data_IF_848384074355
#
_entry.id   IF_848384074355
#
_cell.length_a   1.000
_cell.length_b   1.000
_cell.length_c   1.000
_cell.angle_alpha   90.00
_cell.angle_beta   90.00
_cell.angle_gamma   90.00
#
_symmetry.space_group_name_H-M   'P 1'
#
loop_
_entity.id
_entity.type
_entity.pdbx_description
1 polymer ?
#
# COMPACT_ATOMS: atom_id res chain seq x y z
N UNK A 1 -1.03 11.87 5.08
CA UNK A 1 0.34 11.11 4.55
C UNK A 1 1.74 11.91 4.96
N UNK A 2 2.08 12.98 4.70
CA UNK A 2 3.44 14.12 4.81
C UNK A 2 3.40 13.73 6.16
N UNK A 3 2.53 14.22 6.95
CA UNK A 3 2.37 14.17 8.60
C UNK A 3 2.47 12.74 9.19
N UNK A 4 1.92 11.63 8.59
CA UNK A 4 2.23 10.77 8.89
C UNK A 4 4.07 10.10 9.18
N UNK A 5 4.58 10.55 7.83
CA UNK A 5 6.22 10.09 8.05
C UNK A 5 6.99 11.46 8.66
N UNK A 6 6.65 12.75 8.84
CA UNK A 6 7.23 13.76 9.63
C UNK A 6 6.88 13.38 11.01
N UNK A 7 5.98 12.98 11.20
CA UNK A 7 5.81 12.90 12.91
C UNK A 7 6.68 12.33 13.78
N UNK A 8 7.56 10.57 13.22
CA UNK A 8 9.02 10.47 13.38
C UNK A 8 10.14 11.18 13.67
N UNK A 9 10.50 11.90 13.26
CA UNK A 9 11.40 12.82 13.35
C UNK A 9 11.53 13.53 14.72
N UNK A 10 10.43 13.09 15.40
CA UNK A 10 10.10 14.14 16.72
C UNK A 10 11.30 12.85 18.05
N UNK A 11 10.87 11.84 17.34
CA UNK A 11 12.09 11.38 18.31
C UNK A 11 13.60 10.37 17.63
N UNK A 12 13.62 10.73 16.07
CA UNK A 12 15.02 10.69 15.30
C UNK A 12 16.00 12.02 15.57
N UNK A 13 15.18 12.95 15.69
CA UNK A 13 16.27 13.92 15.69
C UNK A 13 17.22 14.39 17.10
N UNK A 14 16.55 14.11 18.40
CA UNK A 14 17.17 13.39 19.42
C UNK A 14 18.00 12.38 19.29
N UNK A 15 17.78 11.44 18.65
CA UNK A 15 18.81 10.25 18.43
C UNK A 15 19.96 10.13 17.80
N UNK A 16 19.64 11.44 16.72
CA UNK A 16 20.97 11.88 16.08
C UNK A 16 22.09 12.51 17.32
N UNK A 17 21.85 13.18 18.23
CA UNK A 17 22.42 13.63 18.87
C UNK A 17 23.63 12.89 19.52
N UNK A 18 23.70 11.68 20.15
CA UNK A 18 24.73 11.03 20.49
C UNK A 18 24.53 9.61 19.45
N UNK A 19 24.58 9.61 18.27
CA UNK A 19 24.96 8.47 17.20
C UNK A 19 25.22 8.88 15.70
N UNK A 20 25.79 8.48 15.18
CA UNK A 20 26.16 8.59 13.74
C UNK A 20 24.51 8.85 12.58
N UNK A 21 24.72 10.47 12.39
CA UNK A 21 23.52 10.71 11.98
C UNK A 21 23.36 10.12 10.63
N UNK A 22 24.16 9.81 9.61
CA UNK A 22 23.37 8.55 8.61
C UNK A 22 23.46 7.62 9.15
N UNK A 23 23.68 6.57 10.03
CA UNK A 23 23.05 5.71 10.84
C UNK A 23 21.36 5.67 11.29
N UNK A 24 21.70 7.28 12.43
CA UNK A 24 19.99 7.45 12.25
C UNK A 24 19.03 7.46 10.95
N UNK A 25 19.43 8.56 9.91
CA UNK A 25 19.04 8.82 8.46
C UNK A 25 18.50 7.45 7.87
N UNK A 26 19.11 6.00 7.61
CA UNK A 26 19.02 5.12 7.49
C UNK A 26 17.75 4.33 8.22
N UNK A 27 17.75 4.58 9.35
CA UNK A 27 16.96 3.95 10.25
C UNK A 27 15.73 4.36 10.15
N UNK A 28 15.45 5.94 9.67
CA UNK A 28 14.60 7.10 9.29
C UNK A 28 13.51 6.77 8.18
N UNK A 29 14.39 6.38 7.16
CA UNK A 29 13.92 5.97 5.93
C UNK A 29 12.96 4.89 5.64
N UNK A 30 14.06 3.73 6.58
CA UNK A 30 13.00 2.25 6.84
C UNK A 30 11.59 2.61 7.61
N UNK A 31 12.09 3.37 8.94
CA UNK A 31 11.07 3.65 9.50
C UNK A 31 9.67 4.35 8.63
N UNK A 32 10.05 5.11 8.10
CA UNK A 32 9.47 6.19 6.61
C UNK A 32 8.97 5.06 5.62
N UNK A 33 9.71 4.19 5.26
CA UNK A 33 8.91 3.42 4.05
C UNK A 33 7.72 2.45 4.98
N UNK A 34 8.11 2.09 5.54
CA UNK A 34 7.01 1.18 6.59
C UNK A 34 5.46 1.57 6.99
N UNK A 35 5.85 2.74 6.83
CA UNK A 35 4.42 3.83 7.24
C UNK A 35 3.54 3.89 5.83
N UNK A 36 4.52 4.20 4.96
CA UNK A 36 3.86 4.11 3.63
C UNK A 36 3.50 3.09 3.38
N UNK A 37 4.32 1.88 3.31
CA UNK A 37 3.86 0.99 2.97
C UNK A 37 2.18 0.27 3.64
N UNK A 38 2.29 0.48 5.04
CA UNK A 38 1.00 0.53 5.45
C UNK A 38 -0.31 1.34 5.05
N UNK A 39 0.11 2.45 4.97
CA UNK A 39 -0.74 3.70 4.45
C UNK A 39 -1.47 2.84 2.96
N UNK A 40 -0.44 2.44 2.07
CA UNK A 40 -0.49 1.99 0.71
C UNK A 40 -1.54 0.50 0.66
N UNK A 41 -1.40 -0.23 1.55
CA UNK A 41 -2.45 -1.25 1.98
C UNK A 41 -3.70 -1.08 2.95
N UNK A 42 -3.85 0.06 3.68
CA UNK A 42 -4.56 0.63 3.74
C UNK A 42 -5.84 1.30 2.81
N UNK A 43 -5.55 1.82 1.60
CA UNK A 43 -5.42 2.35 0.76
C UNK A 43 -6.18 1.06 -0.60
N UNK A 44 -5.27 0.06 -0.08
CA UNK A 44 -5.89 -1.21 -0.91
C UNK A 44 -7.45 -1.64 -1.19
N UNK A 45 -7.56 -1.61 0.41
CA UNK A 45 -8.67 -2.20 1.28
C UNK A 45 -10.17 -1.52 0.14
N UNK A 46 -10.05 -0.21 -0.40
CA UNK A 46 -11.57 0.43 -1.17
C UNK A 46 -12.29 0.72 0.06
N UNK A 47 -12.30 0.78 1.25
CA UNK A 47 -12.80 1.23 2.42
C UNK A 47 -13.43 2.36 1.95
N UNK A 48 -15.16 2.61 2.40
CA UNK A 48 -15.59 4.15 2.09
C UNK A 48 -14.77 5.26 3.05
N UNK A 49 -14.48 4.54 4.35
CA UNK A 49 -13.58 5.68 5.18
C UNK A 49 -12.84 6.14 4.05
N UNK A 50 -11.53 5.31 3.90
CA UNK A 50 -10.60 5.82 3.31
C UNK A 50 -10.83 6.59 2.10
N UNK A 51 -11.64 5.97 1.30
CA UNK A 51 -12.11 7.03 0.21
C UNK A 51 -12.76 8.44 -0.16
N UNK A 52 -13.34 8.26 1.30
CA UNK A 52 -14.10 9.76 1.84
C UNK A 52 -12.71 11.02 2.58
N UNK A 53 -11.98 10.08 3.33
CA UNK A 53 -10.78 10.75 3.43
C UNK A 53 -9.46 11.61 2.74
N UNK A 54 -9.43 10.74 1.11
CA UNK A 54 -8.77 11.30 0.54
C UNK A 54 -9.52 11.80 -0.69
N UNK A 55 -10.66 11.96 -0.69
CA UNK A 55 -11.52 12.69 -1.32
C UNK A 55 -12.16 12.04 -2.81
N UNK A 56 -12.09 10.47 -3.23
CA UNK A 56 -12.58 9.74 -3.96
C UNK A 56 -11.73 8.53 -4.38
N UNK A 57 -12.00 7.38 -5.32
CA UNK A 57 -10.90 6.38 -5.10
C UNK A 57 -10.42 6.85 -6.52
N UNK A 58 -10.44 7.97 -7.31
CA UNK A 58 -9.48 8.34 -8.12
C UNK A 58 -8.13 8.88 -7.76
N UNK A 59 -8.12 9.71 -6.48
CA UNK A 59 -7.26 9.89 -6.06
C UNK A 59 -6.50 9.34 -5.07
N UNK A 60 -7.32 8.31 -4.67
CA UNK A 60 -6.29 6.92 -3.70
C UNK A 60 -5.81 6.55 -4.68
N UNK A 61 -5.72 6.16 -5.63
CA UNK A 61 -5.15 5.78 -6.61
C UNK A 61 -3.64 5.97 -7.20
N UNK A 62 -4.32 7.27 -7.39
CA UNK A 62 -2.98 8.80 -7.55
C UNK A 62 -1.72 8.55 -6.78
N UNK A 63 -2.60 8.55 -5.54
CA UNK A 63 -1.39 8.44 -4.33
C UNK A 63 -1.36 7.24 -3.78
N UNK A 64 -1.85 6.61 -3.92
CA UNK A 64 -1.40 4.73 -3.82
C UNK A 64 0.07 4.63 -4.67
N UNK A 65 -0.18 5.21 -6.12
CA UNK A 65 0.54 5.02 -6.88
C UNK A 65 1.93 5.74 -6.62
N UNK A 66 2.34 7.01 -5.83
CA UNK A 66 3.04 7.78 -5.29
C UNK A 66 3.89 7.46 -3.98
N UNK A 67 3.06 6.90 -3.64
CA UNK A 67 3.37 6.49 -1.83
C UNK A 67 3.98 4.99 -2.31
N UNK A 68 3.60 4.31 -3.31
CA UNK A 68 4.58 3.12 -3.52
C UNK A 68 5.85 3.39 -4.13
N UNK A 69 6.20 4.44 -5.05
CA UNK A 69 7.48 4.67 -5.82
C UNK A 69 8.17 5.01 -4.56
N UNK A 70 7.80 6.30 -3.40
CA UNK A 70 8.39 6.81 -2.56
C UNK A 70 8.81 5.84 -1.49
N UNK A 71 8.24 4.88 -1.20
CA UNK A 71 8.39 3.44 -0.19
C UNK A 71 9.67 2.57 -0.07
N UNK A 72 9.47 2.48 -2.44
CA UNK A 72 10.72 1.81 -2.76
C UNK A 72 11.94 2.80 -2.38
N UNK A 73 11.54 4.44 -2.99
CA UNK A 73 12.83 4.82 -2.82
C UNK A 73 13.29 5.14 -1.33
N UNK A 74 12.42 4.86 -0.42
CA UNK A 74 13.31 5.13 1.16
C UNK A 74 13.72 3.71 1.83
N UNK A 75 13.22 2.95 0.72
CA UNK A 75 13.80 0.99 1.04
C UNK A 75 15.42 0.92 0.85
N UNK A 76 15.48 1.68 -0.84
CA UNK A 76 16.80 1.87 -1.37
C UNK A 76 17.82 2.45 -0.43
N UNK A 77 17.19 3.68 -0.27
CA UNK A 77 18.07 4.24 0.23
C UNK A 77 18.22 4.04 2.00
N UNK A 78 17.95 3.35 2.39
CA UNK A 78 17.64 2.32 3.73
C UNK A 78 18.67 1.36 4.02
N UNK A 79 18.73 0.49 2.71
CA UNK A 79 19.65 -0.28 2.13
C UNK A 79 21.40 -0.17 1.89
N UNK A 80 20.95 1.23 1.17
CA UNK A 80 22.56 1.85 0.54
C UNK A 80 23.35 2.43 1.07
N UNK A 81 22.81 3.02 2.85
CA UNK A 81 23.20 3.71 3.70
C UNK A 81 24.37 2.99 4.60
N UNK A 82 25.48 2.25 4.20
CA UNK A 82 26.48 1.38 4.95
C UNK A 82 26.96 2.51 6.03
N UNK A 83 26.91 2.05 7.56
CA UNK A 83 26.99 3.03 8.21
C UNK A 83 26.28 2.10 9.80
N UNK A 84 27.85 2.46 10.91
CA UNK A 84 27.45 1.52 11.71
C UNK A 84 26.47 2.21 13.19
N UNK A 85 25.49 1.31 13.64
CA UNK A 85 24.74 1.89 14.46
C UNK A 85 24.99 1.40 15.77
N UNK A 86 25.97 2.19 17.00
CA UNK A 86 26.17 1.79 18.48
C UNK A 86 24.80 2.02 19.09
N UNK A 87 24.77 1.07 20.12
CA UNK A 87 23.82 1.16 21.30
C UNK A 87 22.13 0.95 21.01
N UNK A 88 22.17 -0.46 20.13
CA UNK A 88 21.16 -1.27 19.55
C UNK A 88 20.66 -1.76 20.72
N UNK A 89 19.63 -1.77 20.77
CA UNK A 89 18.54 -2.44 22.22
C UNK A 89 18.82 -4.28 21.01
N UNK A 90 19.37 -5.15 22.16
CA UNK A 90 19.60 -6.47 21.44
C UNK A 90 18.14 -7.20 21.16
N UNK A 91 18.01 -7.99 20.28
CA UNK A 91 16.90 -8.97 20.04
C UNK A 91 17.41 -10.09 20.07
N UNK A 92 16.40 -11.40 20.23
CA UNK A 92 17.22 -12.44 21.00
C UNK A 92 16.88 -13.28 19.82
N UNK A 93 17.36 -14.30 19.01
CA UNK A 93 16.94 -15.76 18.71
C UNK A 93 16.75 -15.27 16.94
N UNK A 94 16.14 -14.26 16.41
CA UNK A 94 15.26 -13.97 15.28
C UNK A 94 16.15 -13.09 14.53
N UNK A 95 16.77 -12.42 15.04
CA UNK A 95 17.39 -11.56 14.19
C UNK A 95 18.01 -12.06 12.59
N UNK A 96 18.83 -12.95 12.32
CA UNK A 96 18.97 -13.74 11.77
C UNK A 96 18.26 -13.93 10.39
N UNK A 97 17.19 -14.58 10.72
CA UNK A 97 15.75 -14.51 10.01
C UNK A 97 15.26 -13.18 9.85
N UNK A 98 15.30 -11.95 10.68
CA UNK A 98 15.16 -10.79 10.41
C UNK A 98 15.59 -10.17 9.52
N UNK A 99 16.87 -10.27 9.09
CA UNK A 99 17.73 -9.84 8.28
C UNK A 99 17.03 -10.40 6.63
N UNK A 100 17.16 -11.55 6.48
CA UNK A 100 17.59 -12.76 5.67
C UNK A 100 15.77 -12.27 5.15
N UNK A 101 14.87 -11.74 6.15
CA UNK A 101 13.73 -11.39 5.80
C UNK A 101 13.47 -9.95 4.93
N UNK A 102 14.35 -8.85 5.37
CA UNK A 102 14.80 -7.69 5.23
C UNK A 102 15.08 -7.57 3.55
N UNK A 103 16.41 -8.64 3.41
CA UNK A 103 17.05 -8.95 1.95
C UNK A 103 15.46 -9.32 0.91
N UNK A 104 14.81 -10.47 1.40
CA UNK A 104 14.00 -11.28 0.58
C UNK A 104 12.97 -9.88 0.23
N UNK A 105 12.52 -8.99 1.13
CA UNK A 105 11.03 -7.94 0.99
C UNK A 105 12.09 -6.95 -0.04
N UNK A 106 13.07 -6.21 0.17
CA UNK A 106 14.04 -5.34 -0.46
C UNK A 106 13.68 -5.48 -2.01
N UNK A 107 14.35 -7.24 -2.72
CA UNK A 107 14.36 -7.47 -3.62
C UNK A 107 12.73 -7.93 -4.34
N UNK A 108 11.90 -8.29 -3.45
CA UNK A 108 10.29 -8.45 -3.44
C UNK A 108 9.93 -7.32 -4.25
N UNK A 109 9.87 -5.69 -3.62
CA UNK A 109 9.68 -4.75 -3.57
C UNK A 109 10.27 -4.38 -5.21
N UNK A 110 11.53 -4.65 -5.15
CA UNK A 110 11.97 -3.61 -6.47
C UNK A 110 11.63 -4.69 -7.66
N UNK A 111 11.51 -6.08 -7.84
CA UNK A 111 10.50 -6.70 -9.16
C UNK A 111 9.13 -6.59 -9.05
N UNK A 112 8.44 -6.47 -8.14
CA UNK A 112 7.20 -6.54 -8.12
C UNK A 112 7.03 -4.67 -8.06
N UNK A 113 7.28 -3.61 -7.76
CA UNK A 113 7.00 -2.02 -8.11
C UNK A 113 7.71 -1.89 -9.43
N UNK A 114 8.66 -1.96 -9.82
CA UNK A 114 9.04 -2.11 -11.67
C UNK A 114 8.24 -2.53 -12.20
N UNK A 115 8.10 -4.30 -12.11
CA UNK A 115 6.56 -4.74 -12.98
C UNK A 115 5.37 -3.95 -13.11
N UNK A 116 4.79 -3.16 -11.56
CA UNK A 116 3.78 -2.47 -11.72
C UNK A 116 3.91 -1.06 -12.15
N UNK A 117 5.39 -0.37 -12.43
CA UNK A 117 5.56 0.65 -13.86
C UNK A 117 5.42 0.11 -14.87
N UNK A 118 5.83 -1.05 -15.68
CA UNK A 118 6.02 -1.09 -16.52
C UNK A 118 4.83 -1.72 -16.91
N UNK A 119 4.66 -0.68 -18.90
CA UNK A 119 3.42 -0.76 -19.21
C UNK A 119 3.28 -1.84 -20.30
N UNK A 120 4.21 -2.75 -20.49
CA UNK A 120 3.72 -3.75 -21.59
C UNK A 120 3.47 -4.90 -20.72
N UNK A 121 3.50 -5.09 -19.32
CA UNK A 121 3.14 -6.13 -18.13
C UNK A 121 1.57 -6.51 -18.58
N UNK A 122 0.78 -7.57 -18.96
CA UNK A 122 -0.59 -7.87 -19.29
C UNK A 122 -1.30 -7.46 -17.99
N UNK A 123 -2.21 -7.06 -17.81
CA UNK A 123 -2.86 -6.46 -16.64
C UNK A 123 -3.12 -7.38 -15.57
N UNK A 124 -3.91 -8.60 -16.75
CA UNK A 124 -4.15 -10.06 -15.41
C UNK A 124 -2.66 -10.33 -14.57
N UNK A 125 -1.73 -10.47 -15.46
CA UNK A 125 -0.04 -10.57 -14.70
C UNK A 125 0.06 -9.92 -14.06
N UNK A 126 -0.04 -8.65 -14.29
CA UNK A 126 -0.08 -7.43 -13.27
C UNK A 126 -0.84 -7.35 -11.77
N UNK A 127 -2.11 -7.94 -12.19
CA UNK A 127 -2.71 -7.74 -11.11
C UNK A 127 -2.85 -9.18 -10.27
N UNK A 128 -2.46 -10.20 -10.98
CA UNK A 128 -2.18 -11.55 -9.66
C UNK A 128 -0.48 -11.07 -8.92
N UNK A 129 0.38 -10.77 -9.42
CA UNK A 129 1.75 -10.46 -9.14
C UNK A 129 1.29 -9.27 -8.06
N UNK A 130 1.02 -8.13 -8.13
CA UNK A 130 0.69 -6.52 -7.28
C UNK A 130 0.48 -7.50 -6.19
N UNK A 131 -0.41 -8.62 -5.96
CA UNK A 131 -0.85 -8.94 -4.46
C UNK A 131 0.13 -9.46 -3.68
N UNK A 132 1.30 -10.04 -4.10
CA UNK A 132 2.11 -10.27 -3.86
C UNK A 132 3.25 -9.22 -3.27
N UNK A 133 3.09 -8.13 -3.41
CA UNK A 133 3.81 -6.59 -2.81
C UNK A 133 3.40 -6.63 -1.06
N UNK A 134 1.63 -7.18 -0.92
CA UNK A 134 1.46 -7.38 0.33
C UNK A 134 2.28 -8.38 1.57
N UNK A 135 2.77 -9.57 0.49
CA UNK A 135 3.10 -10.75 1.59
C UNK A 135 5.02 -9.92 1.67
N UNK A 136 5.39 -9.28 0.62
CA UNK A 136 6.80 -8.67 0.97
C UNK A 136 6.62 -7.50 1.76
N UNK A 137 5.37 -7.12 2.01
CA UNK A 137 5.33 -5.92 3.25
C UNK A 137 5.28 -6.45 4.35
N UNK A 138 4.64 -7.98 4.56
CA UNK A 138 4.49 -8.62 5.74
C UNK A 138 5.88 -9.45 6.24
N UNK A 139 7.01 -9.47 5.18
CA UNK A 139 8.44 -9.71 5.50
C UNK A 139 9.34 -8.58 5.74
N UNK A 140 8.41 -7.43 6.03
CA UNK A 140 9.32 -6.36 5.73
C UNK A 140 8.85 -5.82 7.65
N UNK A 141 7.80 -6.16 7.47
CA UNK A 141 7.27 -5.71 9.31
C UNK A 141 7.66 -6.71 10.34
N UNK A 142 7.95 -7.97 9.71
CA UNK A 142 8.98 -8.88 10.36
C UNK A 142 9.68 -9.16 10.73
N UNK A 143 10.96 -8.05 9.63
CA UNK A 143 12.01 -7.62 9.89
C UNK A 143 11.65 -6.29 10.78
N UNK A 144 11.31 -5.50 10.67
CA UNK A 144 11.30 -4.32 12.04
C UNK A 144 11.27 -4.80 13.23
N UNK A 145 10.07 -5.97 13.52
CA UNK A 145 9.88 -5.98 14.82
C UNK A 145 11.37 -6.72 15.18
N UNK A 146 12.13 -7.75 14.69
CA UNK A 146 13.01 -8.79 14.88
C UNK A 146 14.69 -8.44 14.92
N UNK A 147 14.49 -7.36 13.73
CA UNK A 147 16.07 -6.61 13.54
C UNK A 147 16.41 -5.52 14.98
N UNK A 148 17.81 -5.28 15.01
CA UNK A 148 18.12 -4.81 16.10
C UNK A 148 18.08 -3.55 15.77
N UNK A 149 17.28 -2.45 16.35
CA UNK A 149 17.38 -1.04 16.58
C UNK A 149 17.69 0.12 17.60
N UNK A 150 17.41 1.18 17.30
CA UNK A 150 18.11 2.08 18.60
C UNK A 150 16.76 2.48 19.40
N UNK A 151 15.75 1.95 19.28
CA UNK A 151 14.64 1.95 20.36
C UNK A 151 13.56 0.68 20.41
N UNK A 152 13.11 0.43 21.41
CA UNK A 152 12.47 -0.36 21.35
C UNK A 152 11.07 -1.24 21.14
N UNK A 153 10.31 -2.40 20.54
CA UNK A 153 8.65 -1.74 20.44
C UNK A 153 7.67 -1.66 21.23
N UNK A 154 8.41 -1.16 22.51
CA UNK A 154 7.36 -0.32 23.67
C UNK A 154 7.92 0.68 23.47
N UNK A 155 8.34 1.44 23.03
CA UNK A 155 8.90 2.97 22.71
C UNK A 155 7.39 3.38 22.27
N UNK A 156 7.31 5.51 22.25
CA UNK A 156 6.44 5.92 21.45
C UNK A 156 6.91 5.34 19.66
N UNK A 157 7.83 5.55 19.61
CA UNK A 157 8.60 5.45 18.16
C UNK A 157 8.48 3.79 17.43
N UNK A 158 8.56 3.02 17.93
CA UNK A 158 8.38 1.38 17.93
C UNK A 158 7.18 1.29 17.43
N UNK A 159 5.78 1.82 18.64
CA UNK A 159 4.84 1.74 18.46
C UNK A 159 4.11 2.20 17.74
N UNK A 160 4.25 3.71 17.37
CA UNK A 160 3.40 4.31 16.55
C UNK A 160 4.22 3.76 14.82
N UNK A 161 5.61 3.21 14.54
CA UNK A 161 5.79 2.32 13.13
C UNK A 161 5.09 1.22 13.35
N UNK A 162 4.98 0.39 14.15
CA UNK A 162 4.02 -1.06 14.98
C UNK A 162 2.43 -0.65 14.68
N UNK A 163 2.01 0.29 15.31
CA UNK A 163 0.67 0.49 14.43
C UNK A 163 0.56 0.43 12.90
N UNK A 164 0.89 1.38 12.14
CA UNK A 164 1.07 1.17 10.59
C UNK A 164 1.13 -0.06 10.18
N UNK A 165 2.49 -1.11 10.52
CA UNK A 165 2.79 -2.27 10.29
C UNK A 165 1.20 -3.05 10.21
N UNK A 166 1.02 -3.27 11.64
CA UNK A 166 -0.55 -3.75 12.10
C UNK A 166 -1.72 -3.67 11.20
N UNK A 167 -2.08 -2.01 11.35
CA UNK A 167 -2.77 -1.69 10.16
C UNK A 167 -2.76 -2.13 9.18
N UNK A 168 -1.56 -2.15 8.05
CA UNK A 168 -1.26 -2.65 6.82
C UNK A 168 -1.34 -4.05 7.14
N UNK A 169 -1.33 -4.89 7.53
CA UNK A 169 -1.15 -6.57 7.96
C UNK A 169 -3.16 -6.76 7.54
N UNK A 170 -3.41 -5.96 8.64
CA UNK A 170 -5.06 -6.33 8.42
C UNK A 170 -5.21 -5.80 7.25
N UNK A 171 -5.18 -4.99 6.74
CA UNK A 171 -5.46 -3.94 5.56
C UNK A 171 -5.32 -5.69 4.24
N UNK A 172 -4.12 -5.97 4.42
CA UNK A 172 -3.58 -6.97 3.14
C UNK A 172 -4.44 -8.09 3.38
N UNK A 173 -4.54 -8.95 4.79
CA UNK A 173 -5.66 -9.61 4.95
C UNK A 173 -6.65 -9.55 4.23
N UNK A 174 -7.22 -8.58 4.75
CA UNK A 174 -8.59 -8.01 4.08
C UNK A 174 -9.34 -8.00 2.84
N UNK A 175 -7.81 -7.43 1.95
CA UNK A 175 -7.75 -7.27 0.49
C UNK A 175 -7.55 -9.21 -0.15
N UNK A 176 -7.02 -9.66 0.78
CA UNK A 176 -7.19 -11.34 0.17
C UNK A 176 -7.73 -12.29 0.59
N UNK A 177 -8.49 -11.64 1.78
CA UNK A 177 -9.89 -12.90 2.04
C UNK A 177 -11.12 -12.67 1.36
N UNK A 178 -11.95 -13.49 0.97
CA UNK A 178 -13.86 -13.14 0.12
C UNK A 178 -14.36 -12.55 0.91
N UNK A 179 -13.66 -11.85 2.25
CA UNK A 179 -14.40 -11.20 2.75
C UNK A 179 -14.63 -9.31 1.96
N UNK A 180 -14.19 -9.20 0.97
CA UNK A 180 -14.72 -7.99 0.51
C UNK A 180 -16.02 -8.16 -0.62
N UNK A 181 -16.17 -9.51 -0.71
CA UNK A 181 -16.76 -9.73 -2.56
C UNK A 181 -18.21 -9.42 -2.38
N UNK A 182 -18.49 -9.56 -0.99
CA UNK A 182 -20.39 -9.22 -1.09
C UNK A 182 -20.76 -8.31 -0.24
N UNK A 183 -20.18 -6.99 0.33
CA UNK A 183 -20.70 -6.01 0.93
C UNK A 183 -21.00 -4.62 -0.06
N UNK A 184 -20.26 -4.85 -1.43
CA UNK A 184 -19.84 -3.69 -2.21
C UNK A 184 -21.04 -3.45 -3.15
N UNK A 185 -20.83 -4.97 -3.55
CA UNK A 185 -21.42 -5.05 -5.54
C UNK A 185 -22.90 -4.10 -4.96
N UNK A 186 -23.21 -4.00 -6.07
CA UNK A 186 -24.81 -3.91 -6.39
C UNK A 186 -24.92 -3.60 -8.30
N UNK A 187 -26.01 -4.82 -7.68
CA UNK A 187 -26.87 -5.01 -9.09
C UNK A 187 -27.85 -4.22 -10.03
N UNK A 188 -27.06 -4.03 -11.16
CA UNK A 188 -27.25 -2.98 -12.11
C UNK A 188 -27.98 -3.83 -13.36
N UNK A 189 -28.64 -3.47 -14.51
CA UNK A 189 -29.05 -4.03 -15.75
C UNK A 189 -28.66 -2.60 -16.47
N UNK A 190 -28.48 -3.13 -17.80
CA UNK A 190 -27.91 -2.69 -18.92
C UNK A 190 -29.21 -2.22 -19.38
N UNK A 191 -29.39 -1.17 -19.49
CA UNK A 191 -30.86 -0.27 -20.39
C UNK A 191 -30.04 -0.07 -21.64
N UNK A 192 -29.09 0.43 -22.12
CA UNK A 192 -28.35 0.87 -23.01
C UNK A 192 -27.29 0.75 -23.98
N UNK A 193 -26.72 0.81 -24.46
CA UNK A 193 -25.15 1.32 -25.15
C UNK A 193 -25.05 2.01 -26.13
N UNK A 194 -24.73 2.69 -26.26
CA UNK A 194 -24.28 4.01 -27.21
C UNK A 194 -22.52 3.75 -27.77
N UNK A 195 -22.39 4.19 -28.87
CA UNK A 195 -21.27 4.83 -29.47
C UNK A 195 -20.88 6.40 -29.66
N UNK A 196 -20.14 6.91 -29.04
CA UNK A 196 -20.30 8.79 -29.06
C UNK A 196 -18.65 8.35 -29.44
N UNK A 197 -18.17 9.55 -30.76
CA UNK A 197 -17.05 9.81 -30.41
C UNK A 197 -15.24 9.10 -30.19
N UNK A 198 -15.71 7.85 -30.57
CA UNK A 198 -14.68 6.81 -29.86
C UNK A 198 -14.77 6.15 -28.72
N UNK A 199 -16.18 6.69 -28.10
CA UNK A 199 -16.52 6.09 -26.42
C UNK A 199 -17.41 4.97 -26.82
N UNK A 200 -17.55 4.34 -25.94
CA UNK A 200 -18.67 3.66 -25.17
C UNK A 200 -19.29 3.78 -24.09
N UNK A 201 -20.43 4.45 -24.42
CA UNK A 201 -21.42 4.82 -23.33
C UNK A 201 -22.22 3.72 -22.70
N UNK A 202 -22.66 3.38 -22.07
CA UNK A 202 -23.14 1.83 -21.36
C UNK A 202 -24.18 2.75 -20.03
N UNK A 203 -25.32 3.00 -20.63
CA UNK A 203 -26.58 3.17 -20.00
C UNK A 203 -26.94 2.09 -18.53
N UNK A 204 -26.97 2.10 -17.47
CA UNK A 204 -26.70 1.16 -16.14
C UNK A 204 -28.50 1.67 -15.17
N UNK A 205 -29.42 1.35 -15.19
CA UNK A 205 -30.44 1.03 -14.44
C UNK A 205 -30.36 0.07 -12.80
N UNK A 206 -29.91 0.96 -11.45
CA UNK A 206 -30.07 0.09 -10.53
C UNK A 206 -31.02 -1.06 -10.47
N UNK A 207 -30.73 -2.08 -10.01
CA UNK A 207 -32.18 -3.40 -9.73
C UNK A 207 -32.44 -2.93 -8.17
N UNK A 208 -31.64 -2.20 -7.34
CA UNK A 208 -32.04 -2.12 -5.70
C UNK A 208 -31.53 -0.50 -5.77
N UNK A 209 -30.85 -0.09 -4.75
CA UNK A 209 -30.35 1.08 -3.95
C UNK A 209 -28.88 1.39 -5.29
N UNK A 210 -29.09 2.61 -5.92
CA UNK A 210 -28.28 2.88 -6.66
C UNK A 210 -27.01 3.15 -5.81
N UNK A 211 -25.78 3.38 -6.71
CA UNK A 211 -24.29 3.91 -5.97
C UNK A 211 -25.04 5.36 -6.02
N UNK A 212 -24.20 6.35 -5.03
CA UNK A 212 -24.52 7.47 -4.98
C UNK A 212 -22.80 7.92 -5.83
N UNK A 213 -22.97 8.94 -6.24
CA UNK A 213 -21.64 9.49 -7.26
C UNK A 213 -21.84 11.18 -7.47
N UNK A 214 -20.50 11.17 -8.09
CA UNK A 214 -20.36 12.50 -9.22
C UNK A 214 -19.69 12.36 -9.91
N UNK A 215 -20.07 12.73 -11.35
CA UNK A 215 -19.82 12.92 -12.14
C UNK A 215 -18.46 12.92 -12.37
N UNK A 216 -17.51 12.25 -13.23
CA UNK A 216 -15.99 12.31 -13.72
C UNK A 216 -15.61 11.30 -12.48
N UNK A 217 -16.29 10.10 -11.55
CA UNK A 217 -16.01 9.69 -10.73
C UNK A 217 -15.83 8.22 -11.45
N UNK A 218 -14.75 7.10 -11.40
CA UNK A 218 -15.49 5.68 -12.03
C UNK A 218 -15.41 4.72 -11.21
N UNK A 219 -16.21 3.59 -11.73
CA UNK A 219 -16.94 2.69 -10.73
C UNK A 219 -16.09 1.32 -11.66
N UNK A 220 -15.56 0.49 -11.02
CA UNK A 220 -15.33 -1.34 -10.97
C UNK A 220 -16.84 -1.49 -11.43
N UNK A 221 -17.33 -2.32 -13.14
CA UNK A 221 -18.22 -3.09 -13.09
C UNK A 221 -17.91 -4.51 -13.66
N UNK A 222 -18.63 -5.34 -13.26
CA UNK A 222 -18.33 -6.54 -13.83
C UNK A 222 -19.26 -7.42 -14.45
N UNK A 223 -19.09 -7.14 -15.47
CA UNK A 223 -19.96 -8.17 -16.53
C UNK A 223 -20.52 -9.44 -16.56
N UNK A 224 -21.79 -9.96 -16.60
CA UNK A 224 -21.56 -11.22 -16.16
C UNK A 224 -22.11 -11.54 -17.56
N UNK A 225 -20.76 -11.49 -18.57
CA UNK A 225 -20.70 -12.03 -19.50
C UNK A 225 -19.38 -13.18 -19.82
N UNK A 226 -19.33 -13.97 -20.60
CA UNK A 226 -17.81 -15.20 -20.72
C UNK A 226 -16.96 -14.16 -21.09
N UNK A 227 -15.97 -14.21 -20.36
CA UNK A 227 -14.45 -13.53 -20.84
C UNK A 227 -14.63 -12.23 -20.37
N UNK A 228 -15.60 -11.90 -19.62
CA UNK A 228 -16.24 -10.08 -19.12
C UNK A 228 -15.55 -10.13 -17.48
N UNK A 229 -16.13 -11.52 -17.40
CA UNK A 229 -15.91 -11.28 -15.50
C UNK A 229 -15.10 -10.59 -14.35
N UNK A 230 -14.02 -10.70 -15.22
CA UNK A 230 -13.47 -9.14 -14.47
C UNK A 230 -13.70 -7.75 -13.96
N UNK A 231 -13.92 -6.86 -13.11
CA UNK A 231 -14.00 -6.10 -12.57
C UNK A 231 -12.93 -4.56 -13.07
N UNK A 232 -13.98 -3.95 -14.38
CA UNK A 232 -12.87 -3.10 -15.17
C UNK A 232 -13.63 -1.91 -14.30
N UNK A 233 -12.67 -0.66 -14.78
CA UNK A 233 -12.79 0.72 -14.26
C UNK A 233 -13.75 0.97 -15.68
N UNK A 234 -14.52 2.06 -15.37
CA UNK A 234 -15.92 3.24 -16.36
C UNK A 234 -15.74 4.27 -15.25
N UNK A 235 -15.49 5.25 -16.10
CA UNK A 235 -16.10 6.68 -16.04
C UNK A 235 -17.31 6.91 -15.59
N UNK A 236 -17.74 7.64 -14.74
CA UNK A 236 -19.29 8.10 -14.81
C UNK A 236 -19.34 9.68 -14.88
N UNK A 237 -20.42 9.49 -15.58
CA UNK A 237 -20.46 10.71 -16.76
C UNK A 237 -21.32 11.61 -16.52
N UNK A 238 -22.85 10.75 -15.85
CA UNK A 238 -23.99 11.34 -15.14
C UNK A 238 -24.31 10.30 -13.71
#
# INVERSE_FOLDING_TARGET
VFLSVAIPLVWFVPLAADRDPLAVMSQYFGSAALILMGLSQLMATRWRGVEAVFGGLDRVYVLHKWIGIAALALVLLHDTIDAEMRGLTPVPVLEEVAETAGELSLYGFLILVVLSIATFVPYHLWRWTHRFIGGFFALSAFHFVFIAKPFSMGDPLGLYVGAFCFAGLVAYAYTILPLRRSAAERPYKVAGVQHSGGAVVIDLTPQKRGVRHRAGQFAFLRLQVDGLTEPHPFTISS
#
